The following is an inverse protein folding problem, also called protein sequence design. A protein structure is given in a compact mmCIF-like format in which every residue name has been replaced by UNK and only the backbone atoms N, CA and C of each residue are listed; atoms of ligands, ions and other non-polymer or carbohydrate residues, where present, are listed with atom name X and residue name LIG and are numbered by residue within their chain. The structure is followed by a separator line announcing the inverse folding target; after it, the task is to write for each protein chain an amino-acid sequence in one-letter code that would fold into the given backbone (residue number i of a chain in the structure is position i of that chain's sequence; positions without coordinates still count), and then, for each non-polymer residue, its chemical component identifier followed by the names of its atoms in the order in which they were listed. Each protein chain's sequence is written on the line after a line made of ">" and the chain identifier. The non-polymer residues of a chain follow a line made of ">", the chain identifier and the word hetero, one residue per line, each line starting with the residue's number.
data_IF_320399553378
#
_entry.id   IF_320399553378
#
_cell.length_a   1.000
_cell.length_b   1.000
_cell.length_c   1.000
_cell.angle_alpha   90.00
_cell.angle_beta   90.00
_cell.angle_gamma   90.00
#
_symmetry.space_group_name_H-M   'P 1'
#
loop_
_entity.id
_entity.type
_entity.pdbx_description
1 polymer ?
#
# COMPACT_ATOMS: atom_id res chain seq x y z
N UNK A 1 -14.27 -0.68 -22.19
CA UNK A 1 -15.35 -1.68 -22.90
C UNK A 1 -16.28 -1.89 -21.47
N UNK A 2 -17.51 -1.95 -22.02
CA UNK A 2 -18.65 -1.68 -21.39
C UNK A 2 -19.30 -3.29 -21.06
N UNK A 3 -19.49 -3.75 -19.92
CA UNK A 3 -19.78 -5.02 -19.58
C UNK A 3 -20.97 -4.73 -18.64
N UNK A 4 -22.35 -5.52 -18.94
CA UNK A 4 -23.30 -6.00 -17.98
C UNK A 4 -22.70 -6.98 -16.90
N UNK A 5 -22.96 -7.04 -15.64
CA UNK A 5 -22.77 -7.70 -14.99
C UNK A 5 -24.06 -8.03 -13.79
N UNK A 6 -24.26 -8.99 -13.30
CA UNK A 6 -25.21 -9.39 -12.41
C UNK A 6 -24.17 -9.38 -10.57
N UNK A 7 -24.67 -8.88 -9.70
CA UNK A 7 -23.86 -9.21 -8.79
C UNK A 7 -25.16 -8.90 -7.63
N UNK A 8 -24.38 -9.56 -6.20
CA UNK A 8 -25.67 -9.12 -5.14
C UNK A 8 -25.72 -8.44 -4.66
N UNK A 9 -26.75 -7.79 -3.89
CA UNK A 9 -26.93 -6.61 -2.96
C UNK A 9 -25.68 -6.83 -1.92
N UNK A 10 -25.20 -7.12 -1.30
CA UNK A 10 -24.13 -7.51 -0.53
C UNK A 10 -22.90 -7.45 -1.29
N UNK A 11 -22.63 -7.97 -2.81
CA UNK A 11 -21.40 -7.50 -3.07
C UNK A 11 -21.57 -5.96 -4.00
N UNK A 12 -22.45 -5.41 -3.94
CA UNK A 12 -22.84 -4.00 -4.34
C UNK A 12 -22.59 -3.18 -3.04
N UNK A 13 -22.99 -3.28 -1.74
CA UNK A 13 -22.55 -2.20 -1.10
C UNK A 13 -21.37 -2.71 -0.52
N UNK A 14 -20.61 -3.71 -0.81
CA UNK A 14 -19.19 -4.09 -0.30
C UNK A 14 -18.36 -3.27 -1.27
N UNK A 15 -18.67 -3.42 -2.82
CA UNK A 15 -18.10 -2.33 -3.73
C UNK A 15 -18.51 -1.19 -3.67
N UNK A 16 -19.06 -0.39 -3.22
CA UNK A 16 -19.42 0.76 -2.98
C UNK A 16 -18.69 1.70 -1.56
N UNK A 17 -18.65 0.42 -0.63
CA UNK A 17 -17.78 0.87 0.45
C UNK A 17 -16.40 1.07 -0.07
N UNK A 18 -15.93 0.04 -0.89
CA UNK A 18 -14.71 0.19 -1.50
C UNK A 18 -14.08 1.59 -2.49
N UNK A 19 -14.96 1.75 -3.09
CA UNK A 19 -14.60 3.36 -4.12
C UNK A 19 -14.54 3.94 -2.87
N UNK A 20 -15.62 4.03 -2.05
CA UNK A 20 -15.83 5.59 -1.24
C UNK A 20 -14.71 5.74 -0.48
N UNK A 21 -14.05 4.36 0.25
CA UNK A 21 -12.85 4.11 1.17
C UNK A 21 -11.54 4.56 0.06
N UNK A 22 -11.22 4.29 -0.61
CA UNK A 22 -10.56 4.73 -1.89
C UNK A 22 -10.24 5.54 -2.82
N UNK A 23 -11.56 6.88 -1.98
CA UNK A 23 -11.89 7.77 -3.47
C UNK A 23 -11.84 7.49 -4.85
N UNK A 24 -12.47 6.78 -4.73
CA UNK A 24 -12.57 6.31 -6.36
C UNK A 24 -13.83 7.03 -7.25
N UNK A 25 -13.78 7.33 -8.20
CA UNK A 25 -14.72 8.08 -9.13
C UNK A 25 -15.52 7.48 -9.28
N UNK A 26 -15.66 5.78 -9.63
CA UNK A 26 -16.54 5.17 -10.01
C UNK A 26 -16.90 3.79 -9.74
N UNK A 27 -17.78 2.89 -9.30
CA UNK A 27 -18.02 1.39 -9.01
C UNK A 27 -17.24 0.81 -10.45
N UNK A 28 -17.05 1.06 -11.56
CA UNK A 28 -16.50 0.70 -12.69
C UNK A 28 -14.79 1.22 -12.14
N UNK A 29 -14.12 2.20 -11.78
CA UNK A 29 -13.00 1.87 -10.81
C UNK A 29 -12.86 1.44 -9.94
N UNK A 30 -13.68 0.96 -9.19
CA UNK A 30 -13.48 -0.08 -8.04
C UNK A 30 -13.28 -1.12 -8.56
N UNK A 31 -14.18 -1.95 -9.97
CA UNK A 31 -14.01 -3.04 -10.31
C UNK A 31 -12.38 -3.23 -10.69
N UNK A 32 -12.58 -2.03 -11.72
CA UNK A 32 -10.89 -2.47 -12.28
C UNK A 32 -9.76 -2.25 -10.68
N UNK A 33 -9.82 -1.96 -10.23
CA UNK A 33 -8.73 -1.54 -9.02
C UNK A 33 -9.36 -2.91 -8.53
N UNK A 34 -10.03 -3.55 -8.10
CA UNK A 34 -9.88 -4.84 -7.21
C UNK A 34 -9.08 -5.90 -8.70
N UNK A 35 -9.86 -6.00 -10.20
CA UNK A 35 -8.83 -6.81 -10.67
C UNK A 35 -7.37 -6.48 -10.57
N UNK A 36 -6.88 -5.56 -10.23
CA UNK A 36 -5.62 -5.57 -10.75
C UNK A 36 -4.89 -5.59 -8.80
N UNK A 37 -5.56 -5.23 -8.00
CA UNK A 37 -5.40 -6.17 -6.50
C UNK A 37 -5.24 -8.04 -6.82
N UNK A 38 -6.40 -8.42 -7.58
CA UNK A 38 -6.25 -9.79 -7.53
C UNK A 38 -5.15 -10.02 -8.29
N UNK A 39 -4.02 -9.48 -9.53
CA UNK A 39 -3.00 -9.69 -9.75
C UNK A 39 -1.74 -9.21 -8.86
N UNK A 40 -1.98 -9.39 -7.55
CA UNK A 40 -1.05 -8.85 -6.26
C UNK A 40 -1.81 -9.68 -5.28
N UNK A 41 -1.97 -10.47 -5.34
CA UNK A 41 -2.94 -11.73 -4.29
C UNK A 41 -1.37 -11.87 -3.11
N UNK A 42 -0.21 -12.36 -3.80
CA UNK A 42 1.09 -12.73 -3.20
C UNK A 42 1.81 -11.48 -2.69
N UNK A 43 1.54 -10.41 -2.93
CA UNK A 43 2.01 -9.43 -2.52
C UNK A 43 2.22 -8.69 -1.09
N UNK A 44 1.34 -9.05 -0.87
CA UNK A 44 1.53 -8.99 1.16
C UNK A 44 2.43 -9.94 1.41
N UNK A 45 2.43 -11.51 1.13
CA UNK A 45 3.46 -12.24 1.54
C UNK A 45 5.24 -12.11 0.62
N UNK A 46 5.25 -11.60 0.01
CA UNK A 46 6.14 -11.33 -0.61
C UNK A 46 7.44 -9.66 0.34
N UNK A 47 6.25 -9.20 0.70
CA UNK A 47 6.24 -8.00 1.72
C UNK A 47 6.90 -8.69 2.92
N UNK A 48 5.76 -9.12 3.37
CA UNK A 48 6.03 -10.15 4.66
C UNK A 48 7.63 -10.57 4.74
N UNK A 49 7.81 -11.79 3.46
CA UNK A 49 9.23 -12.28 3.72
C UNK A 49 10.37 -11.50 3.55
N UNK A 50 10.82 -9.82 2.55
CA UNK A 50 11.32 -9.00 2.61
C UNK A 50 11.80 -8.62 3.34
N UNK A 51 10.60 -7.97 4.40
CA UNK A 51 10.80 -7.37 6.02
C UNK A 51 11.75 -8.84 6.84
N UNK A 52 10.76 -9.56 6.66
CA UNK A 52 11.70 -10.48 7.52
C UNK A 52 13.08 -11.12 7.04
N UNK A 53 13.48 -10.72 6.11
CA UNK A 53 14.77 -11.09 5.36
C UNK A 53 15.67 -9.61 5.79
N UNK A 54 15.32 -8.44 5.58
CA UNK A 54 15.95 -7.47 6.07
C UNK A 54 15.94 -7.09 7.21
N UNK A 55 15.18 -7.39 8.22
CA UNK A 55 15.40 -7.38 9.39
C UNK A 55 16.72 -8.65 9.75
N UNK A 56 16.71 -9.76 9.65
CA UNK A 56 17.22 -10.72 9.75
C UNK A 56 18.78 -10.35 9.18
N UNK A 57 19.13 -9.42 7.85
CA UNK A 57 20.29 -8.57 7.12
C UNK A 57 21.23 -7.81 8.49
N UNK A 58 22.25 -7.76 8.47
CA UNK A 58 23.14 -6.73 8.87
C UNK A 58 23.31 -5.50 8.40
N UNK A 59 22.47 -5.61 7.47
CA UNK A 59 22.22 -4.30 6.56
C UNK A 59 21.32 -3.08 7.39
N UNK A 60 20.18 -3.83 8.14
CA UNK A 60 19.57 -3.20 8.82
C UNK A 60 20.12 -2.61 9.72
N UNK A 61 21.05 -2.79 10.98
CA UNK A 61 21.75 -1.88 11.90
C UNK A 61 22.45 -1.09 11.11
N UNK A 62 23.31 -1.53 9.90
CA UNK A 62 23.71 -0.72 9.53
C UNK A 62 23.14 1.08 8.86
N UNK A 63 21.84 0.48 8.26
CA UNK A 63 21.29 1.86 7.76
C UNK A 63 20.15 2.17 9.13
N UNK A 64 20.00 1.89 10.52
CA UNK A 64 19.16 2.32 11.22
C UNK A 64 20.39 3.74 11.75
N UNK A 65 21.83 3.42 11.80
CA UNK A 65 22.63 4.37 12.49
C UNK A 65 22.09 6.07 11.11
N UNK A 66 21.59 5.96 10.19
CA UNK A 66 21.42 7.16 9.51
C UNK A 66 19.74 7.62 9.44
N UNK A 67 19.01 6.97 10.45
CA UNK A 67 17.56 7.36 10.42
C UNK A 67 17.77 9.02 11.11
N UNK A 68 18.49 9.52 11.53
CA UNK A 68 18.65 10.65 12.25
C UNK A 68 18.87 11.39 11.59
N UNK A 69 19.84 11.44 10.59
CA UNK A 69 20.44 12.64 9.69
C UNK A 69 19.83 13.15 8.90
N UNK A 70 20.11 14.75 9.12
CA UNK A 70 19.19 15.82 8.93
C UNK A 70 17.67 16.36 9.33
N UNK A 71 17.30 15.61 10.68
CA UNK A 71 16.51 15.53 11.06
C UNK A 71 16.81 16.56 12.36
N UNK A 72 18.17 17.01 12.74
CA UNK A 72 18.59 17.73 13.16
C UNK A 72 18.56 19.26 12.80
N UNK A 73 17.75 19.93 12.39
CA UNK A 73 17.68 21.24 12.09
C UNK A 73 18.14 22.19 13.76
N UNK A 74 19.11 22.18 13.82
CA UNK A 74 19.86 23.08 14.79
C UNK A 74 20.46 23.22 16.11
N UNK A 75 21.78 23.45 15.97
CA UNK A 75 22.57 23.99 16.96
C UNK A 75 24.16 23.96 16.32
N UNK A 76 24.29 24.37 15.20
CA UNK A 76 26.04 24.42 14.55
C UNK A 76 26.18 25.01 13.17
N UNK A 77 25.15 26.08 13.50
CA UNK A 77 25.74 27.41 12.30
C UNK A 77 26.16 28.60 12.77
N UNK A 78 26.13 28.88 14.32
CA UNK A 78 26.74 29.67 14.98
C UNK A 78 28.03 29.36 15.49
N UNK A 79 29.37 29.23 14.92
CA UNK A 79 30.17 29.75 15.27
C UNK A 79 31.65 29.48 14.17
#
# INVERSE_FOLDING_TARGET
>A
MKLSVSLSESDLILLDRCVERDGLASRSAGIQNAIRLLGRADLQDAYAEAWSSWDASEDATVWDSAVADGIDGGEDATR
#
